data_IF_956635887677
#
_entry.id   IF_956635887677
#
_cell.length_a   1.000
_cell.length_b   1.000
_cell.length_c   1.000
_cell.angle_alpha   90.00
_cell.angle_beta   90.00
_cell.angle_gamma   90.00
#
_symmetry.space_group_name_H-M   'P 1'
#
loop_
_entity.id
_entity.type
_entity.pdbx_description
1 polymer ?
#
# COMPACT_ATOMS: atom_id res chain seq x y z
N UNK A 1 -12.48 -19.89 12.99
CA UNK A 1 -10.75 -20.06 12.96
C UNK A 1 -10.24 -18.93 12.89
N UNK A 2 -9.56 -18.69 14.07
CA UNK A 2 -8.63 -17.54 14.50
C UNK A 2 -7.42 -17.82 13.13
N UNK A 3 -7.72 -16.66 12.44
CA UNK A 3 -6.36 -17.29 11.43
C UNK A 3 -5.48 -16.07 12.18
N UNK A 4 -4.35 -16.21 12.34
CA UNK A 4 -3.48 -15.41 12.88
C UNK A 4 -3.49 -14.65 12.27
N UNK A 5 -3.51 -13.03 12.47
CA UNK A 5 -3.46 -11.70 11.93
C UNK A 5 -2.01 -11.69 11.68
N UNK A 6 -1.64 -11.11 10.64
CA UNK A 6 -0.43 -10.75 9.83
C UNK A 6 0.32 -9.48 10.28
N UNK A 7 -1.02 -8.44 10.66
CA UNK A 7 -0.92 -7.37 11.09
C UNK A 7 -1.49 -6.61 11.96
N UNK A 8 -0.99 -6.36 13.09
CA UNK A 8 -2.30 -6.28 14.62
C UNK A 8 -2.00 -4.92 14.95
N UNK A 9 -2.85 -3.79 14.76
CA UNK A 9 -2.74 -2.30 15.23
C UNK A 9 -3.85 -2.53 16.22
N UNK A 10 -3.44 -1.86 17.65
CA UNK A 10 -4.14 -1.82 18.83
C UNK A 10 -3.68 -0.17 19.48
N UNK A 11 -4.86 -0.06 19.51
CA UNK A 11 -5.31 1.45 19.87
C UNK A 11 -4.75 2.61 19.66
N UNK A 12 -4.19 2.50 18.50
CA UNK A 12 -3.13 3.62 17.62
C UNK A 12 -3.51 4.72 17.89
N UNK A 13 -2.57 6.03 18.68
CA UNK A 13 -2.91 6.80 18.89
C UNK A 13 -1.65 7.84 18.07
N UNK A 14 -2.33 9.41 17.66
CA UNK A 14 -1.39 9.98 17.45
C UNK A 14 -2.02 11.54 17.71
N UNK A 15 -1.17 12.79 18.11
CA UNK A 15 -1.96 14.24 17.84
C UNK A 15 -0.84 15.03 17.42
N UNK A 16 -0.69 15.90 16.56
CA UNK A 16 -0.11 17.40 16.84
C UNK A 16 -0.52 18.39 16.70
N UNK A 17 0.15 18.88 17.54
CA UNK A 17 -0.69 20.51 18.39
C UNK A 17 -1.65 20.91 18.92
N UNK A 18 -2.42 19.35 19.23
CA UNK A 18 -3.49 19.77 20.06
C UNK A 18 -4.82 19.01 18.87
N UNK A 19 -4.51 18.84 17.19
CA UNK A 19 -5.19 18.41 16.39
C UNK A 19 -5.07 16.66 16.69
N UNK A 20 -6.44 16.05 16.83
CA UNK A 20 -5.81 14.45 16.92
C UNK A 20 -6.08 13.63 15.71
N UNK A 21 -4.81 13.45 15.28
CA UNK A 21 -4.87 12.50 13.53
C UNK A 21 -5.20 10.80 13.76
N UNK A 22 -5.25 10.19 15.01
CA UNK A 22 -5.47 9.23 14.90
C UNK A 22 -5.94 8.82 16.71
N UNK A 23 -7.12 8.16 16.91
CA UNK A 23 -7.56 7.99 18.25
C UNK A 23 -8.09 6.66 18.72
N UNK A 24 -7.27 6.01 19.16
CA UNK A 24 -7.13 4.48 19.58
C UNK A 24 -7.91 3.57 18.20
N UNK A 25 -7.11 3.84 17.29
CA UNK A 25 -7.30 3.23 15.92
C UNK A 25 -6.92 1.63 16.02
N UNK A 26 -7.77 0.73 15.99
CA UNK A 26 -7.82 -0.94 15.93
C UNK A 26 -8.11 -1.02 14.73
N UNK A 27 -7.50 -2.47 14.41
CA UNK A 27 -7.50 -2.97 13.43
C UNK A 27 -6.66 -4.39 12.83
N UNK A 28 -6.90 -5.18 12.11
CA UNK A 28 -6.02 -6.20 12.01
C UNK A 28 -5.99 -6.41 10.34
N UNK A 29 -5.21 -7.21 9.47
CA UNK A 29 -4.76 -7.31 8.06
C UNK A 29 -4.09 -8.91 8.23
N UNK A 30 -5.07 -9.93 7.34
CA UNK A 30 -5.08 -10.68 7.17
C UNK A 30 -3.70 -11.41 6.28
N UNK A 31 -2.94 -12.36 6.35
CA UNK A 31 -2.31 -12.94 4.65
C UNK A 31 -3.14 -12.91 3.79
N UNK A 32 -3.21 -12.50 2.56
CA UNK A 32 -3.29 -12.53 1.15
C UNK A 32 -4.80 -11.55 1.19
N UNK A 33 -5.04 -11.02 2.05
CA UNK A 33 -6.31 -9.96 2.06
C UNK A 33 -6.22 -8.31 2.25
N UNK A 34 -7.11 -7.98 1.26
CA UNK A 34 -6.78 -6.57 1.01
C UNK A 34 -7.69 -5.77 1.68
N UNK A 35 -7.33 -4.84 2.76
CA UNK A 35 -8.21 -3.72 3.41
C UNK A 35 -7.61 -2.47 2.61
N UNK A 36 -8.54 -1.77 3.01
CA UNK A 36 -8.93 -0.04 2.26
C UNK A 36 -9.07 0.36 3.73
N UNK A 37 -8.24 1.65 3.66
CA UNK A 37 -8.85 2.90 4.55
C UNK A 37 -9.06 4.22 3.95
N UNK A 38 -10.75 4.12 4.27
CA UNK A 38 -10.93 5.57 3.16
C UNK A 38 -11.53 6.45 4.38
N UNK A 39 -11.94 7.70 3.90
CA UNK A 39 -12.03 8.66 4.52
C UNK A 39 -11.88 10.02 3.77
N UNK A 40 -12.54 11.05 4.30
CA UNK A 40 -12.06 12.39 3.92
C UNK A 40 -10.66 12.78 3.89
N UNK A 41 -10.46 13.82 3.15
CA UNK A 41 -9.13 14.50 3.25
C UNK A 41 -8.98 15.16 4.56
N UNK A 42 -7.95 15.00 5.68
CA UNK A 42 -7.32 15.00 7.07
C UNK A 42 -7.89 14.30 7.81
N UNK A 43 -8.90 13.17 7.28
CA UNK A 43 -9.65 12.10 8.12
C UNK A 43 -8.44 11.49 9.03
N UNK A 44 -6.72 11.20 8.45
CA UNK A 44 -5.82 10.59 9.21
C UNK A 44 -5.14 9.19 8.85
N UNK A 45 -5.32 9.39 7.48
CA UNK A 45 -5.15 8.09 7.16
C UNK A 45 -3.86 7.85 6.68
N UNK A 46 -2.79 8.58 5.79
CA UNK A 46 -1.20 8.88 5.95
C UNK A 46 -0.98 8.97 7.01
N UNK A 47 -1.44 9.76 8.50
CA UNK A 47 -0.76 9.44 9.65
C UNK A 47 -1.00 7.96 10.16
N UNK A 48 -1.66 7.25 9.98
CA UNK A 48 -1.59 5.72 10.28
C UNK A 48 -0.92 4.97 9.41
N UNK A 49 -0.89 5.33 8.12
CA UNK A 49 0.44 4.78 6.84
C UNK A 49 1.92 4.86 7.77
N UNK A 50 2.23 6.15 8.31
CA UNK A 50 3.30 6.55 8.44
C UNK A 50 3.69 5.84 9.89
N UNK A 51 2.78 5.84 10.49
CA UNK A 51 3.01 5.03 12.07
C UNK A 51 3.40 3.70 11.63
N UNK A 52 2.63 3.24 10.66
CA UNK A 52 2.29 1.34 10.49
C UNK A 52 4.01 1.34 9.49
N UNK A 53 4.16 2.32 8.82
CA UNK A 53 5.69 2.30 7.81
C UNK A 53 6.74 2.96 8.70
N UNK A 54 6.37 3.14 9.62
CA UNK A 54 7.57 3.84 10.80
C UNK A 54 8.52 4.80 10.31
N UNK A 55 7.41 6.00 9.49
CA UNK A 55 7.78 7.43 8.95
C UNK A 55 7.94 7.97 10.57
N UNK A 56 6.39 7.79 11.10
CA UNK A 56 6.05 8.56 12.35
C UNK A 56 6.44 7.54 13.53
N UNK A 57 6.70 7.87 14.79
CA UNK A 57 5.90 7.50 16.02
C UNK A 57 4.84 7.16 16.47
N UNK A 58 3.66 6.40 17.00
CA UNK A 58 2.51 6.68 17.45
C UNK A 58 3.15 7.32 19.05
N UNK A 59 1.88 8.29 19.79
CA UNK A 59 2.06 8.77 20.91
C UNK A 59 1.51 7.93 22.08
N UNK A 60 0.66 6.38 21.86
CA UNK A 60 0.57 5.32 22.30
C UNK A 60 -0.17 4.45 20.89
N UNK A 61 -0.57 3.35 21.78
CA UNK A 61 -0.66 1.91 21.11
C UNK A 61 0.16 0.98 20.74
N UNK A 62 0.18 0.02 19.77
CA UNK A 62 0.65 -1.09 19.44
C UNK A 62 0.33 -1.21 18.00
N UNK A 63 1.76 -1.52 17.48
CA UNK A 63 1.66 -2.08 16.10
C UNK A 63 2.71 -3.46 15.66
N UNK A 64 2.22 -4.78 15.46
CA UNK A 64 2.51 -6.09 15.23
C UNK A 64 2.57 -6.55 14.18
N UNK A 65 3.74 -6.54 13.69
CA UNK A 65 4.14 -7.34 12.06
C UNK A 65 4.11 -8.72 12.03
N UNK A 66 3.68 -9.58 11.76
CA UNK A 66 3.98 -11.10 11.70
C UNK A 66 4.68 -11.63 13.13
N UNK A 67 4.43 -11.30 14.55
CA UNK A 67 4.28 -11.92 15.81
C UNK A 67 5.46 -10.62 16.25
N UNK A 68 6.15 -10.02 15.67
CA UNK A 68 6.90 -9.02 16.01
C UNK A 68 6.31 -7.28 16.32
N UNK A 69 6.91 -6.88 16.98
CA UNK A 69 6.55 -5.74 17.76
C UNK A 69 7.45 -4.86 17.27
N UNK A 70 6.67 -3.74 15.74
CA UNK A 70 7.70 -3.00 15.45
C UNK A 70 6.96 -1.14 15.97
N UNK A 71 6.69 -0.98 16.68
CA UNK A 71 5.82 -0.07 17.18
C UNK A 71 6.89 1.09 17.25
N UNK A 72 6.77 2.16 16.45
CA UNK A 72 8.19 3.04 16.31
C UNK A 72 9.66 3.09 16.06
N UNK A 73 9.54 1.80 15.40
CA UNK A 73 10.79 1.36 15.18
C UNK A 73 10.94 1.69 13.44
N UNK A 74 12.12 2.17 13.32
CA UNK A 74 12.62 2.81 11.72
C UNK A 74 12.53 2.48 10.38
N UNK A 75 11.77 2.48 9.50
CA UNK A 75 11.47 1.57 7.92
C UNK A 75 11.91 0.82 7.85
N UNK A 76 14.02 1.65 7.65
CA UNK A 76 14.42 -0.11 7.43
C UNK A 76 14.27 -1.19 8.22
N UNK A 77 14.49 -0.90 9.45
CA UNK A 77 13.96 -1.84 10.04
C UNK A 77 12.38 -2.85 10.15
N UNK A 78 11.79 -2.73 10.11
CA UNK A 78 10.56 -2.69 9.70
C UNK A 78 10.03 -3.45 7.64
N UNK A 79 10.99 -3.05 7.28
CA UNK A 79 11.05 -3.55 5.97
C UNK A 79 12.07 -5.00 5.99
N UNK A 80 12.75 -4.72 6.68
CA UNK A 80 13.39 -6.24 7.12
C UNK A 80 12.69 -7.04 7.43
N UNK A 81 11.84 -6.91 8.14
CA UNK A 81 10.70 -7.73 8.73
C UNK A 81 9.68 -8.06 7.08
N UNK A 82 9.38 -7.89 6.49
CA UNK A 82 8.74 -7.88 5.61
C UNK A 82 7.83 -7.08 5.28
N UNK A 83 7.49 -5.82 5.34
CA UNK A 83 6.40 -4.71 5.12
C UNK A 83 7.23 -3.74 3.77
N UNK A 84 6.61 -3.99 2.59
CA UNK A 84 6.97 -3.15 1.50
C UNK A 84 5.80 -2.31 1.15
N UNK A 85 6.29 -1.00 0.98
CA UNK A 85 5.23 -0.07 0.68
C UNK A 85 5.70 0.96 -0.65
N UNK A 86 4.55 1.18 -1.81
CA UNK A 86 4.50 1.24 -2.70
C UNK A 86 4.21 3.28 -1.93
N UNK A 87 4.71 4.24 -3.01
CA UNK A 87 4.48 5.80 -2.57
C UNK A 87 3.86 6.06 -3.34
N UNK A 88 2.65 7.31 -3.02
CA UNK A 88 1.68 8.45 -3.59
C UNK A 88 2.80 9.14 -4.92
N UNK A 89 3.92 9.51 -4.63
CA UNK A 89 5.05 9.88 -5.96
C UNK A 89 5.79 9.20 -5.84
N UNK A 90 5.71 8.28 -7.54
CA UNK A 90 6.68 7.50 -8.05
C UNK A 90 8.18 7.67 -7.74
N UNK A 91 8.74 7.11 -6.99
CA UNK A 91 10.36 6.62 -6.32
C UNK A 91 10.82 6.39 -7.65
N UNK A 92 11.13 6.20 -8.97
CA UNK A 92 11.93 5.38 -9.79
C UNK A 92 13.34 6.12 -9.63
N UNK A 93 13.91 5.64 -10.13
CA UNK A 93 15.12 6.51 -10.54
C UNK A 93 15.11 6.37 -12.22
N UNK A 94 14.85 7.54 -12.45
CA UNK A 94 14.64 7.94 -14.22
C UNK A 94 14.98 7.88 -14.64
N UNK A 95 16.55 7.84 -14.54
CA UNK A 95 18.14 8.10 -15.37
C UNK A 95 18.28 6.37 -15.73
N UNK A 96 17.88 5.67 -14.79
CA UNK A 96 18.01 3.90 -14.42
C UNK A 96 16.91 3.34 -15.66
N UNK A 97 16.84 1.67 -16.00
CA UNK A 97 16.29 0.94 -16.34
C UNK A 97 15.25 0.51 -15.73
N UNK A 98 14.20 0.21 -16.26
CA UNK A 98 13.27 -1.03 -15.69
C UNK A 98 13.92 -1.47 -14.71
N UNK A 99 14.63 -2.24 -15.50
CA UNK A 99 15.13 -3.92 -14.88
C UNK A 99 16.31 -3.19 -13.56
N UNK A 100 16.92 -2.55 -14.08
CA UNK A 100 18.07 -1.76 -13.09
C UNK A 100 17.59 -1.18 -11.58
N UNK A 101 16.11 -0.17 -12.11
CA UNK A 101 15.58 0.01 -10.98
C UNK A 101 15.09 -1.25 -9.56
N UNK A 102 14.20 -2.53 -10.40
CA UNK A 102 14.12 -3.21 -9.62
C UNK A 102 15.49 -3.93 -9.20
N UNK A 103 16.52 -4.54 -9.62
CA UNK A 103 17.70 -4.49 -9.38
C UNK A 103 18.39 -3.70 -8.30
N UNK A 104 18.43 -2.82 -7.66
CA UNK A 104 18.69 -2.08 -7.08
C UNK A 104 18.14 -2.36 -5.58
N UNK A 105 16.45 -2.43 -5.84
CA UNK A 105 15.80 -3.08 -4.63
C UNK A 105 16.14 -4.15 -4.37
N UNK A 106 16.24 -5.20 -4.96
CA UNK A 106 16.69 -6.78 -4.24
C UNK A 106 18.39 -6.39 -4.23
N UNK A 107 19.63 -5.64 -4.53
CA UNK A 107 20.47 -5.29 -3.87
C UNK A 107 20.38 -4.93 -2.93
N UNK A 108 19.21 -4.35 -1.68
CA UNK A 108 19.41 -3.76 -1.02
C UNK A 108 18.42 -4.76 0.36
N UNK A 109 17.77 -5.47 -0.58
CA UNK A 109 17.60 -6.83 0.34
C UNK A 109 19.00 -7.79 1.02
N UNK A 110 19.72 -8.31 0.28
CA UNK A 110 20.77 -8.60 0.45
C UNK A 110 21.84 -7.98 0.80
N UNK A 111 21.91 -6.81 1.54
CA UNK A 111 23.21 -5.91 2.06
C UNK A 111 24.32 -5.83 1.28
N UNK A 112 24.02 -5.95 -0.19
CA UNK A 112 25.15 -5.87 -1.19
C UNK A 112 25.86 -4.33 -1.39
N UNK A 113 24.73 -3.46 -1.12
CA UNK A 113 24.82 -1.88 -1.44
C UNK A 113 26.42 -1.45 -1.37
N UNK A 114 26.96 -2.20 -0.38
CA UNK A 114 28.62 -1.61 -0.65
C UNK A 114 29.45 -2.04 -2.16
N UNK A 115 29.48 -3.22 -2.35
CA UNK A 115 29.99 -3.93 -3.77
C UNK A 115 29.70 -3.16 -5.06
N UNK A 116 29.82 -1.51 -4.78
CA UNK A 116 30.04 -0.53 -5.61
C UNK A 116 31.54 -0.77 -7.05
N UNK A 117 32.28 -1.75 -6.63
CA UNK A 117 32.61 -1.91 -7.73
C UNK A 117 32.88 -3.33 -8.78
N UNK A 118 31.49 -3.42 -8.40
CA UNK A 118 30.61 -4.73 -9.29
C UNK A 118 29.79 -4.21 -10.45
N UNK A 119 29.75 -4.11 -11.80
CA UNK A 119 28.91 -3.94 -12.38
C UNK A 119 27.45 -4.50 -12.45
N UNK A 120 26.34 -3.06 -12.08
CA UNK A 120 24.96 -3.55 -11.65
C UNK A 120 24.47 -4.77 -12.91
N UNK A 121 24.92 -4.87 -13.98
CA UNK A 121 24.13 -5.50 -15.04
C UNK A 121 23.67 -6.80 -14.99
N UNK A 122 24.52 -7.80 -14.55
CA UNK A 122 24.08 -8.97 -14.22
C UNK A 122 23.70 -9.12 -12.70
N UNK A 123 23.58 -8.45 -11.35
CA UNK A 123 23.13 -8.32 -10.29
C UNK A 123 21.91 -9.29 -10.30
N UNK A 124 21.43 -9.66 -10.03
CA UNK A 124 19.98 -10.25 -9.50
C UNK A 124 18.85 -9.91 -10.78
N UNK A 125 19.20 -9.61 -12.48
CA UNK A 125 18.69 -9.55 -13.51
C UNK A 125 17.68 -10.44 -13.52
N UNK A 126 17.88 -12.10 -13.40
CA UNK A 126 16.87 -12.39 -13.69
C UNK A 126 15.51 -13.07 -12.38
N UNK A 127 16.13 -12.69 -11.48
CA UNK A 127 14.77 -12.22 -10.27
C UNK A 127 14.51 -10.68 -10.50
N UNK A 128 14.73 -9.80 -11.21
CA UNK A 128 14.09 -8.79 -11.65
C UNK A 128 12.88 -8.79 -12.93
N UNK A 129 13.71 -9.95 -13.25
CA UNK A 129 12.67 -9.93 -15.29
C UNK A 129 11.97 -10.52 -14.34
N UNK A 130 12.32 -11.64 -13.56
CA UNK A 130 10.83 -12.85 -12.62
C UNK A 130 9.45 -10.93 -12.49
N UNK A 131 10.16 -10.55 -11.83
CA UNK A 131 9.36 -9.54 -11.24
C UNK A 131 8.29 -8.45 -11.85
N UNK A 132 9.23 -7.96 -12.93
CA UNK A 132 8.99 -7.75 -13.85
C UNK A 132 7.52 -7.81 -14.50
N UNK A 133 7.59 -9.68 -15.09
CA UNK A 133 6.88 -10.47 -15.75
C UNK A 133 5.67 -10.26 -15.34
N UNK A 134 5.66 -10.48 -13.62
CA UNK A 134 4.62 -10.49 -12.93
C UNK A 134 3.75 -9.24 -12.94
N UNK A 135 4.28 -8.20 -13.13
CA UNK A 135 3.76 -7.14 -13.55
C UNK A 135 3.49 -6.64 -14.70
N UNK A 136 4.19 -7.13 -15.72
CA UNK A 136 3.33 -7.17 -16.88
C UNK A 136 4.22 -6.20 -17.85
N UNK A 137 5.64 -6.16 -16.98
CA UNK A 137 6.91 -4.95 -17.33
C UNK A 137 8.00 -5.89 -18.28
N UNK A 138 7.80 -6.65 -18.04
CA UNK A 138 9.34 -7.72 -18.72
C UNK A 138 9.77 -7.13 -20.49
N UNK A 139 8.96 -7.08 -21.03
CA UNK A 139 9.52 -6.37 -22.45
C UNK A 139 10.01 -5.19 -22.58
N UNK A 140 10.39 -3.96 -21.28
CA UNK A 140 10.23 -3.47 -20.85
C UNK A 140 11.38 -3.20 -20.09
N UNK A 141 11.86 -4.32 -19.58
CA UNK A 141 13.10 -4.18 -18.64
C UNK A 141 14.34 -3.02 -19.17
N UNK A 142 14.56 -3.10 -20.04
CA UNK A 142 16.11 -2.15 -21.26
C UNK A 142 15.57 -1.03 -21.07
N UNK A 143 14.11 -0.43 -20.56
CA UNK A 143 13.81 1.01 -20.94
C UNK A 143 14.25 2.35 -19.89
N UNK A 144 14.42 3.13 -20.37
CA UNK A 144 14.66 4.16 -19.35
C UNK A 144 12.98 4.39 -18.78
N UNK A 145 13.54 4.56 -17.22
CA UNK A 145 11.80 4.62 -16.37
C UNK A 145 11.37 6.32 -17.11
N UNK A 146 12.36 6.79 -17.38
CA UNK A 146 11.98 8.16 -18.15
C UNK A 146 10.93 8.29 -19.18
N UNK A 147 11.23 6.88 -19.71
CA UNK A 147 10.34 6.93 -21.37
C UNK A 147 8.79 6.44 -21.06
N UNK A 148 8.43 5.78 -19.64
CA UNK A 148 7.60 5.51 -19.53
C UNK A 148 6.31 6.02 -19.60
N UNK A 149 4.98 5.33 -19.80
CA UNK A 149 3.70 6.22 -19.45
C UNK A 149 3.80 5.78 -18.45
N UNK A 150 2.99 6.86 -16.93
CA UNK A 150 2.73 7.06 -16.37
C UNK A 150 1.89 5.91 -15.19
N UNK A 151 1.18 5.13 -15.70
CA UNK A 151 0.64 3.62 -15.22
C UNK A 151 1.58 2.59 -15.46
N UNK A 152 2.56 2.54 -16.23
CA UNK A 152 3.54 1.83 -16.60
C UNK A 152 4.45 1.89 -15.39
N UNK A 153 5.22 3.04 -14.80
CA UNK A 153 5.68 3.68 -13.52
C UNK A 153 5.18 3.22 -12.53
N UNK A 154 3.97 3.44 -12.24
CA UNK A 154 3.20 3.02 -11.07
C UNK A 154 3.38 0.77 -10.99
N UNK A 155 2.89 0.32 -12.12
CA UNK A 155 3.86 -1.46 -12.37
C UNK A 155 4.90 -1.89 -11.69
N UNK A 156 6.17 -0.81 -12.21
CA UNK A 156 7.44 -0.70 -11.84
C UNK A 156 7.55 -0.50 -10.88
N UNK A 157 7.03 0.50 -10.14
CA UNK A 157 7.10 0.44 -8.59
C UNK A 157 6.51 -0.15 -7.44
N UNK A 158 5.65 -0.79 -7.77
CA UNK A 158 4.89 -2.46 -8.00
C UNK A 158 5.99 -3.65 -7.71
N UNK A 159 6.61 -3.60 -8.87
CA UNK A 159 7.25 -4.64 -8.77
C UNK A 159 8.64 -4.07 -7.95
N UNK A 160 9.52 -2.81 -7.67
CA UNK A 160 10.18 -2.66 -6.93
C UNK A 160 10.10 -3.13 -5.45
N UNK A 161 8.61 -2.89 -5.17
CA UNK A 161 8.20 -2.86 -3.77
C UNK A 161 8.03 -4.08 -3.23
N UNK A 162 7.55 -5.62 -4.14
CA UNK A 162 8.00 -6.56 -4.20
C UNK A 162 9.02 -7.49 -4.10
N UNK A 163 10.25 -6.51 -4.20
CA UNK A 163 11.59 -6.83 -4.74
C UNK A 163 12.57 -7.73 -3.45
N UNK A 164 11.49 -6.57 -2.04
CA UNK A 164 11.80 -7.49 -0.82
C UNK A 164 11.03 -8.52 -0.50
N UNK A 165 10.20 -9.30 -1.20
CA UNK A 165 9.56 -10.21 -0.95
C UNK A 165 8.88 -10.48 0.45
N UNK A 166 7.89 -8.89 0.34
CA UNK A 166 6.93 -8.51 1.57
C UNK A 166 6.05 -9.63 2.07
N UNK A 167 5.95 -9.53 3.61
CA UNK A 167 4.48 -9.98 3.68
C UNK A 167 3.56 -9.10 3.76
N UNK A 168 3.76 -7.93 4.32
CA UNK A 168 2.66 -6.83 4.17
C UNK A 168 2.58 -6.06 3.03
N UNK A 169 1.84 -5.13 2.22
CA UNK A 169 2.08 -3.92 1.35
C UNK A 169 1.88 -2.93 1.89
N UNK A 170 2.14 -1.43 1.96
CA UNK A 170 1.14 -0.73 1.81
C UNK A 170 1.50 0.41 0.64
N UNK A 171 0.00 0.47 0.27
CA UNK A 171 -0.04 1.08 -1.31
C UNK A 171 -0.98 2.62 -0.75
N UNK A 172 -0.34 3.29 -0.97
CA UNK A 172 -0.90 5.27 -0.78
C UNK A 172 -1.38 5.58 -1.84
N UNK A 173 -2.52 5.49 -1.79
CA UNK A 173 -3.38 5.79 -3.01
C UNK A 173 -2.27 5.37 -4.63
N UNK A 174 -2.47 4.61 -4.69
CA UNK A 174 -2.12 3.94 -6.19
C UNK A 174 -1.99 3.81 -7.13
N UNK A 175 -3.50 4.39 -7.12
CA UNK A 175 -4.11 4.47 -8.68
C UNK A 175 -4.44 6.21 -8.98
N UNK A 176 -4.29 6.72 -7.57
CA UNK A 176 -3.90 8.65 -8.43
C UNK A 176 -3.15 9.21 -9.35
N UNK A 177 -4.23 9.64 -10.18
CA UNK A 177 -3.76 10.02 -11.59
C UNK A 177 -3.83 9.58 -12.58
N UNK A 178 -4.29 8.32 -12.67
CA UNK A 178 -4.56 7.06 -13.57
C UNK A 178 -5.65 7.42 -14.10
N UNK A 179 -5.52 7.15 -15.56
CA UNK A 179 -7.17 6.61 -16.08
C UNK A 179 -8.21 5.37 -15.89
N UNK A 180 -9.30 5.36 -15.69
CA UNK A 180 -10.36 4.59 -15.11
C UNK A 180 -9.73 2.81 -15.58
N UNK A 181 -9.67 2.51 -16.75
CA UNK A 181 -9.00 1.53 -17.32
C UNK A 181 -7.99 1.10 -16.38
N UNK A 182 -7.11 1.61 -16.60
CA UNK A 182 -5.22 1.79 -15.75
C UNK A 182 -5.45 1.30 -14.39
N UNK A 183 -6.48 1.97 -13.99
CA UNK A 183 -6.93 1.94 -12.02
C UNK A 183 -7.01 0.38 -11.97
N UNK A 184 -8.41 0.23 -12.94
CA UNK A 184 -9.29 -1.23 -12.33
C UNK A 184 -7.59 -2.38 -13.10
N UNK A 185 -7.61 -2.26 -13.88
CA UNK A 185 -5.49 -3.11 -14.29
C UNK A 185 -4.74 -3.34 -13.24
N UNK A 186 -4.86 -2.36 -12.45
CA UNK A 186 -3.64 -1.75 -11.71
C UNK A 186 -3.84 -3.01 -10.11
N UNK A 187 -5.14 -2.58 -9.41
CA UNK A 187 -5.75 -2.75 -8.48
C UNK A 187 -6.10 -4.21 -8.64
N UNK A 188 -6.55 -4.82 -10.01
CA UNK A 188 -6.70 -6.50 -9.66
C UNK A 188 -5.14 -6.76 -10.28
N UNK A 189 -4.15 -6.40 -10.91
CA UNK A 189 -2.74 -7.09 -10.69
C UNK A 189 -2.59 -7.50 -9.38
N UNK A 190 -2.23 -5.86 -8.49
CA UNK A 190 -2.00 -6.17 -7.30
C UNK A 190 -2.79 -7.07 -6.17
N UNK A 191 -4.12 -7.42 -6.48
CA UNK A 191 -4.92 -8.09 -5.77
C UNK A 191 -4.69 -9.32 -6.32
N UNK A 192 -4.08 -10.19 -7.38
CA UNK A 192 -4.07 -11.25 -8.20
C UNK A 192 -2.57 -11.80 -7.12
N UNK A 193 -1.79 -11.01 -7.43
CA UNK A 193 -0.43 -11.16 -6.89
C UNK A 193 -0.41 -11.20 -5.33
N UNK A 194 -1.16 -10.53 -4.83
CA UNK A 194 -1.30 -10.28 -3.17
C UNK A 194 -2.33 -11.90 -2.93
N UNK A 195 -2.85 -11.93 -3.25
CA UNK A 195 -3.36 -13.63 -3.26
C UNK A 195 -2.95 -14.76 -3.10
N UNK A 196 -2.28 -14.88 -4.54
CA UNK A 196 -1.05 -15.60 -4.83
C UNK A 196 0.03 -15.69 -4.24
N UNK A 197 0.58 -15.02 -3.31
CA UNK A 197 1.91 -14.88 -2.32
C UNK A 197 1.49 -15.06 -1.07
N UNK A 198 -0.26 -14.82 -0.93
CA UNK A 198 -0.08 -14.48 0.51
C UNK A 198 0.14 -13.19 1.17
N UNK A 199 0.39 -12.04 0.85
CA UNK A 199 0.76 -10.64 1.00
C UNK A 199 -0.34 -10.34 1.82
N UNK A 200 -0.35 -9.74 3.02
CA UNK A 200 -1.59 -8.81 2.95
C UNK A 200 -1.51 -7.32 2.46
N UNK A 201 -2.40 -6.70 1.91
CA UNK A 201 -2.77 -5.26 1.41
C UNK A 201 -3.48 -3.99 2.19
N UNK A 202 -2.66 -3.66 2.87
CA UNK A 202 -3.53 -1.87 3.91
C UNK A 202 -3.33 -1.40 2.52
N UNK A 203 -3.92 -0.77 2.08
CA UNK A 203 -4.54 0.41 0.95
C UNK A 203 -5.37 2.03 1.00
N UNK A 204 -4.73 3.16 0.77
CA UNK A 204 -5.64 4.17 0.78
C UNK A 204 -6.14 4.27 -0.64
N UNK A 205 -7.15 4.86 -1.10
CA UNK A 205 -8.00 5.48 -1.97
C UNK A 205 -8.96 6.05 -1.82
N UNK A 206 -9.22 7.30 -2.94
CA UNK A 206 -10.25 8.25 -2.99
C UNK A 206 -11.10 7.71 -4.71
N UNK A 207 -10.82 6.72 -5.20
CA UNK A 207 -12.18 6.19 -6.05
C UNK A 207 -12.48 4.70 -4.95
N UNK A 208 -13.97 5.07 -5.28
CA UNK A 208 -14.48 3.96 -4.46
C UNK A 208 -14.75 2.85 -5.66
N UNK A 209 -14.71 2.61 -6.53
CA UNK A 209 -14.76 2.10 -7.72
C UNK A 209 -13.61 1.11 -7.65
N UNK A 210 -12.81 1.08 -7.32
CA UNK A 210 -11.04 0.86 -7.29
C UNK A 210 -11.58 0.25 -5.90
N UNK A 211 -12.02 0.76 -4.61
CA UNK A 211 -12.24 0.17 -3.12
C UNK A 211 -12.94 -1.09 -3.61
N UNK A 212 -14.66 -0.55 -3.87
CA UNK A 212 -15.34 -1.77 -3.17
C UNK A 212 -14.76 -2.84 -4.64
N UNK A 213 -14.68 -2.66 -5.62
CA UNK A 213 -14.11 -3.75 -6.67
C UNK A 213 -12.68 -4.84 -6.51
N UNK A 214 -11.97 -3.96 -5.24
CA UNK A 214 -10.86 -4.80 -4.79
C UNK A 214 -10.78 -5.26 -3.15
N UNK A 215 -11.44 -4.56 -2.43
CA UNK A 215 -10.98 -4.74 -1.12
C UNK A 215 -11.93 -5.85 -0.14
N UNK A 216 -10.85 -6.56 0.17
CA UNK A 216 -12.09 -7.85 1.31
C UNK A 216 -12.74 -7.17 2.33
N UNK A 217 -12.03 -6.16 3.02
CA UNK A 217 -12.32 -5.11 4.48
C UNK A 217 -12.38 -3.75 3.72
N UNK A 218 -13.60 -2.91 3.97
CA UNK A 218 -12.98 -1.48 4.02
C UNK A 218 -13.20 -1.08 5.69
N UNK A 219 -12.21 0.19 6.00
CA UNK A 219 -12.13 1.02 7.35
C UNK A 219 -12.61 2.12 7.02
N UNK A 220 -13.76 2.73 7.52
CA UNK A 220 -13.79 4.19 7.26
C UNK A 220 -13.23 5.22 8.14
N UNK A 221 -12.35 6.20 8.01
CA UNK A 221 -12.04 6.66 9.01
C UNK A 221 -12.12 8.09 8.85
N UNK A 222 -12.80 8.83 9.63
CA UNK A 222 -13.22 9.77 9.97
C UNK A 222 -12.51 10.69 11.43
N UNK A 223 -11.66 11.88 11.19
CA UNK A 223 -10.95 12.77 12.20
C UNK A 223 -10.40 11.79 13.24
N UNK A 224 -9.76 10.60 12.68
CA UNK A 224 -8.98 10.37 13.60
C UNK A 224 -9.55 8.94 14.00
N UNK A 225 -10.74 8.63 13.60
CA UNK A 225 -11.56 7.18 14.21
C UNK A 225 -11.72 5.91 13.17
N UNK A 226 -11.76 5.26 13.47
CA UNK A 226 -12.85 4.32 12.92
C UNK A 226 -13.83 4.08 12.84
N UNK A 227 -15.28 4.86 12.60
CA UNK A 227 -16.37 5.00 12.42
C UNK A 227 -17.35 3.37 12.07
N UNK A 228 -17.07 3.14 10.79
CA UNK A 228 -17.19 1.77 10.41
C UNK A 228 -16.28 0.95 9.78
N UNK A 229 -16.56 -0.14 9.76
CA UNK A 229 -15.17 -1.65 9.66
C UNK A 229 -16.51 -2.69 8.82
N UNK A 230 -15.77 -3.46 7.57
CA UNK A 230 -16.18 -4.45 7.36
C UNK A 230 -16.54 -4.60 5.99
N UNK A 231 -16.92 -5.46 5.68
CA UNK A 231 -17.10 -5.90 3.56
C UNK A 231 -18.01 -4.67 2.98
N UNK A 232 -17.35 -3.97 1.60
CA UNK A 232 -17.93 -3.32 0.84
C UNK A 232 -19.37 -3.15 1.13
N UNK A 233 -20.11 -4.13 0.66
CA UNK A 233 -21.48 -3.91 0.73
C UNK A 233 -22.16 -3.31 2.23
N UNK A 234 -21.60 -3.46 3.25
CA UNK A 234 -22.23 -3.16 4.61
C UNK A 234 -21.46 -2.19 4.94
N UNK A 235 -20.44 -1.36 4.50
CA UNK A 235 -19.75 -0.39 4.55
C UNK A 235 -20.55 0.69 3.94
N UNK A 236 -21.14 0.33 2.61
CA UNK A 236 -21.98 1.12 1.62
C UNK A 236 -23.26 1.32 2.29
N UNK A 237 -23.89 0.48 3.56
CA UNK A 237 -25.08 0.64 3.54
C UNK A 237 -24.95 1.08 4.78
N UNK A 238 -23.97 1.67 5.92
CA UNK A 238 -23.78 2.25 7.14
C UNK A 238 -23.96 3.79 6.73
N UNK A 239 -25.75 3.90 7.69
CA UNK A 239 -25.67 5.35 7.56
C UNK A 239 -24.66 6.27 7.93
N UNK A 240 -23.74 6.35 8.75
CA UNK A 240 -22.77 7.25 9.26
C UNK A 240 -21.85 7.37 8.07
N UNK A 241 -21.56 5.91 7.10
CA UNK A 241 -20.86 6.51 6.08
C UNK A 241 -21.33 7.00 4.52
N UNK A 242 -22.99 6.97 5.28
CA UNK A 242 -23.35 7.81 3.69
C UNK A 242 -23.62 9.28 4.16
N UNK A 243 -23.59 9.84 5.27
CA UNK A 243 -23.31 11.13 6.22
C UNK A 243 -22.43 11.57 5.53
N UNK A 244 -21.54 10.72 6.00
CA UNK A 244 -20.07 11.58 6.08
C UNK A 244 -19.68 11.94 4.18
N UNK A 245 -19.62 11.29 3.08
CA UNK A 245 -19.58 10.95 1.95
C UNK A 245 -21.01 11.50 1.17
N UNK A 246 -22.38 11.76 1.82
CA UNK A 246 -22.95 12.90 1.15
C UNK A 246 -23.66 14.09 1.69
N UNK A 247 -22.94 14.37 2.78
CA UNK A 247 -23.12 15.34 3.48
C UNK A 247 -22.06 15.94 2.87
N UNK A 248 -21.12 15.97 1.89
CA UNK A 248 -20.04 16.76 1.10
C UNK A 248 -20.09 16.52 0.01
N UNK A 249 -20.88 16.42 -0.76
CA UNK A 249 -21.33 16.56 -1.87
C UNK A 249 -21.94 15.34 -2.81
N UNK A 250 -22.79 15.09 -3.41
CA UNK A 250 -23.71 13.66 -3.76
C UNK A 250 -23.03 12.75 -4.87
N UNK A 251 -22.33 13.38 -5.47
CA UNK A 251 -21.93 12.14 -6.55
C UNK A 251 -21.40 11.28 -6.84
N UNK A 252 -20.52 10.66 -5.43
CA UNK A 252 -19.97 9.63 -5.35
C UNK A 252 -20.41 7.96 -5.22
N UNK A 253 -21.12 8.01 -4.49
CA UNK A 253 -21.89 6.50 -4.43
C UNK A 253 -23.48 6.42 -5.21
N UNK A 254 -23.42 7.38 -5.70
CA UNK A 254 -25.13 7.10 -7.10
C UNK A 254 -24.15 6.50 -8.80
N UNK A 255 -22.91 6.24 -8.77
CA UNK A 255 -22.76 5.83 -10.15
C UNK A 255 -22.36 4.44 -9.66
N UNK A 256 -22.05 3.54 -8.65
CA UNK A 256 -22.03 2.15 -8.48
C UNK A 256 -23.23 1.32 -8.50
N UNK A 257 -24.34 2.35 -8.43
CA UNK A 257 -26.08 1.59 -8.27
C UNK A 257 -26.73 1.44 -9.72
N UNK A 258 -25.52 1.80 -10.94
CA UNK A 258 -26.53 0.87 -12.01
C UNK A 258 -25.84 0.18 -12.60
#
# INVERSE_FOLDING_TARGET
MSGTSLLSVERLAKSFGGVVAAREVTFTVEAGRLIAIIGPNGAGKSTIFNMVGGQLAPDSGRVVLAGHDITGLPPRRIWRLGLGRTFQVAQTFLSLTVAENVQMARSSVHGRTRAWWRPMQGLYRDEALDLLDRVGMAENADRPCSELAYGDVKRVELAIALAGAPKLLLMDEPTAGMAPKERAQLMALAAGIARERRIGVLFTEHDMDAVFGHADHVLVLVRGEIIAAGMAEAVRADPRVREVYLGGGAHALRRAAV
#
